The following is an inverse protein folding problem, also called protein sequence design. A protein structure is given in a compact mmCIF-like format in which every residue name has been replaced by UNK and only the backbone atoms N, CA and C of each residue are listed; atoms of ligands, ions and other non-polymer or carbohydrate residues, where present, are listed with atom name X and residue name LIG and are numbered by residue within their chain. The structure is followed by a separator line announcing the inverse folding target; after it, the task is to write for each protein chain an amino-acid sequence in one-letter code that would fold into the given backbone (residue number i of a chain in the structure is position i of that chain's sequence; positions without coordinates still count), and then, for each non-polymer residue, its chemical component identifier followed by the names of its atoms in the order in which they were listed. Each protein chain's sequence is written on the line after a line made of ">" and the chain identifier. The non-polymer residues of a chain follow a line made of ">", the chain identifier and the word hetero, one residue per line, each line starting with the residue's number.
data_IF_520910804010
#
_entry.id   IF_520910804010
#
_cell.length_a   1.000
_cell.length_b   1.000
_cell.length_c   1.000
_cell.angle_alpha   90.00
_cell.angle_beta   90.00
_cell.angle_gamma   90.00
#
_symmetry.space_group_name_H-M   'P 1'
#
loop_
_entity.id
_entity.type
_entity.pdbx_description
1 polymer ?
#
# COMPACT_ATOMS: atom_id res chain seq x y z
N UNK A 1 -10.25 -44.78 34.88
CA UNK A 1 -8.73 -44.12 34.98
C UNK A 1 -8.66 -43.82 33.59
N UNK A 2 -7.99 -42.41 33.39
CA UNK A 2 -7.88 -42.25 32.19
C UNK A 2 -6.47 -42.26 31.65
N UNK A 3 -6.27 -43.41 31.25
CA UNK A 3 -4.75 -43.55 30.13
C UNK A 3 -3.79 -41.77 29.40
N UNK A 4 -3.09 -41.47 29.70
CA UNK A 4 -2.25 -40.20 29.09
C UNK A 4 -1.10 -40.61 28.17
N UNK A 5 -0.97 -40.91 27.22
CA UNK A 5 -0.04 -40.86 26.27
C UNK A 5 1.36 -39.94 26.56
N UNK A 6 2.26 -40.35 26.91
CA UNK A 6 3.13 -39.92 28.01
C UNK A 6 4.42 -40.27 26.47
N UNK A 7 4.28 -39.35 25.43
CA UNK A 7 5.56 -39.72 23.98
C UNK A 7 6.55 -41.02 23.82
N UNK A 8 6.28 -41.64 23.21
CA UNK A 8 6.77 -42.35 21.86
C UNK A 8 8.11 -42.17 21.23
N UNK A 9 9.05 -42.85 20.89
CA UNK A 9 10.68 -42.74 21.18
C UNK A 9 10.77 -42.20 19.54
N UNK A 10 12.19 -41.53 20.08
CA UNK A 10 13.29 -41.85 18.87
C UNK A 10 14.47 -41.00 19.09
N UNK A 11 15.64 -41.24 19.53
CA UNK A 11 16.68 -40.16 19.59
C UNK A 11 18.38 -40.38 20.07
N UNK A 12 19.05 -41.13 20.09
CA UNK A 12 20.31 -41.67 20.30
C UNK A 12 21.37 -40.71 20.79
N UNK A 13 22.04 -40.71 22.11
CA UNK A 13 23.09 -40.31 22.11
C UNK A 13 23.61 -39.98 23.87
N UNK A 14 24.43 -40.56 24.22
CA UNK A 14 25.40 -40.55 25.87
C UNK A 14 25.80 -38.56 25.30
N UNK A 15 24.55 -38.08 26.09
CA UNK A 15 25.13 -36.83 26.46
C UNK A 15 24.61 -36.73 27.50
N UNK A 16 25.37 -36.02 28.70
CA UNK A 16 25.59 -35.17 30.05
C UNK A 16 24.16 -34.99 29.83
N UNK A 17 23.32 -34.87 31.35
CA UNK A 17 22.18 -34.65 31.81
C UNK A 17 21.90 -33.16 31.86
N UNK A 18 21.17 -32.79 30.92
CA UNK A 18 20.83 -30.91 30.53
C UNK A 18 20.37 -30.18 32.03
N UNK A 19 21.86 -29.21 32.23
CA UNK A 19 21.07 -28.54 33.40
C UNK A 19 19.48 -28.23 33.76
N UNK A 20 19.22 -28.19 35.24
CA UNK A 20 17.84 -28.07 35.47
C UNK A 20 17.64 -26.52 35.48
N UNK A 21 17.06 -25.45 34.18
CA UNK A 21 16.89 -24.27 34.03
C UNK A 21 16.36 -23.52 35.60
N UNK A 22 17.04 -22.84 35.70
CA UNK A 22 16.71 -21.68 37.12
C UNK A 22 15.83 -20.65 37.08
N UNK A 23 15.11 -20.15 37.93
CA UNK A 23 14.04 -18.92 37.52
C UNK A 23 14.82 -18.10 38.32
N UNK A 24 15.02 -16.67 37.72
CA UNK A 24 15.57 -15.39 37.90
C UNK A 24 14.60 -14.22 37.84
N UNK A 25 14.14 -13.43 38.30
CA UNK A 25 13.04 -12.36 38.31
C UNK A 25 12.44 -12.69 36.76
N UNK A 26 11.48 -13.67 37.15
CA UNK A 26 10.52 -14.16 35.97
C UNK A 26 10.96 -14.82 34.57
N UNK A 27 12.09 -15.11 34.66
CA UNK A 27 12.88 -15.78 33.46
C UNK A 27 13.55 -17.03 34.03
N UNK A 28 13.64 -17.58 32.76
CA UNK A 28 14.17 -19.18 33.11
C UNK A 28 15.77 -19.01 32.27
N UNK A 29 16.89 -19.49 33.13
CA UNK A 29 18.05 -19.16 32.80
C UNK A 29 18.78 -20.70 32.79
N UNK A 30 19.82 -21.02 32.22
CA UNK A 30 20.54 -22.47 31.97
C UNK A 30 21.69 -21.92 33.23
N UNK A 31 22.16 -21.02 33.99
CA UNK A 31 22.82 -20.81 34.64
C UNK A 31 22.84 -19.80 35.53
N UNK A 32 22.83 -19.71 36.91
CA UNK A 32 22.63 -18.78 37.74
C UNK A 32 23.81 -18.79 38.90
N UNK A 33 24.26 -17.51 39.22
CA UNK A 33 25.75 -17.12 40.03
C UNK A 33 25.23 -16.00 40.67
N UNK A 34 26.07 -16.20 42.14
CA UNK A 34 26.05 -15.18 42.91
C UNK A 34 27.19 -14.22 42.43
N UNK A 35 27.09 -13.10 42.61
CA UNK A 35 28.35 -12.36 42.42
C UNK A 35 28.78 -11.07 42.98
N UNK A 36 30.07 -11.24 43.92
CA UNK A 36 29.95 -10.46 44.78
C UNK A 36 30.39 -8.94 44.07
N UNK A 37 29.69 -8.16 43.97
CA UNK A 37 30.28 -6.27 43.85
C UNK A 37 31.05 -6.03 44.63
N UNK A 38 30.85 -6.38 46.27
CA UNK A 38 31.33 -5.84 47.64
C UNK A 38 31.55 -6.79 48.94
N UNK A 39 32.36 -6.87 49.44
CA UNK A 39 32.25 -8.06 50.42
C UNK A 39 31.10 -8.11 50.76
N UNK A 40 30.32 -7.22 51.15
CA UNK A 40 28.93 -7.19 51.49
C UNK A 40 27.86 -7.26 50.97
N UNK A 41 28.12 -7.22 49.12
CA UNK A 41 26.81 -6.76 48.37
C UNK A 41 27.13 -7.69 47.22
N UNK A 42 25.87 -8.61 47.28
CA UNK A 42 26.15 -10.03 46.08
C UNK A 42 24.32 -9.35 45.59
N UNK A 43 24.93 -10.09 43.94
CA UNK A 43 23.70 -9.77 42.97
C UNK A 43 24.00 -10.79 42.48
N UNK A 44 22.81 -11.53 41.86
CA UNK A 44 22.16 -13.21 41.00
C UNK A 44 22.58 -12.52 39.78
N UNK A 45 23.48 -13.27 38.92
CA UNK A 45 23.47 -13.09 37.66
C UNK A 45 23.10 -14.33 36.69
N UNK A 46 22.52 -14.17 35.81
CA UNK A 46 21.76 -15.44 35.02
C UNK A 46 21.88 -15.16 33.64
N UNK A 47 22.48 -16.29 33.02
CA UNK A 47 22.59 -16.37 31.61
C UNK A 47 22.13 -18.07 31.02
N UNK A 48 22.48 -18.00 29.58
CA UNK A 48 21.75 -19.07 28.58
C UNK A 48 22.81 -19.30 28.19
N UNK A 49 22.78 -20.87 27.92
CA UNK A 49 24.46 -21.42 26.99
C UNK A 49 24.27 -20.69 25.35
N UNK A 50 23.08 -20.17 25.03
CA UNK A 50 23.49 -19.28 23.68
C UNK A 50 23.17 -17.92 23.78
N UNK A 51 23.67 -17.20 25.34
CA UNK A 51 23.87 -15.69 25.20
C UNK A 51 25.16 -15.28 24.76
N UNK A 52 25.48 -14.31 24.45
CA UNK A 52 26.75 -13.48 24.01
C UNK A 52 27.53 -13.14 25.71
N UNK A 53 28.20 -13.52 25.82
CA UNK A 53 28.88 -13.62 27.04
C UNK A 53 29.52 -11.95 27.44
N UNK A 54 29.55 -11.19 26.45
CA UNK A 54 30.18 -9.55 26.17
C UNK A 54 28.28 -8.72 26.58
N UNK A 55 27.30 -9.18 26.16
CA UNK A 55 25.94 -8.51 26.00
C UNK A 55 25.45 -9.18 27.54
N UNK A 56 25.74 -10.20 28.53
CA UNK A 56 25.37 -10.87 29.54
C UNK A 56 25.96 -9.56 30.25
N UNK A 57 27.64 -9.52 30.50
CA UNK A 57 28.64 -8.69 31.23
C UNK A 57 27.97 -7.37 30.98
N UNK A 58 28.11 -6.31 29.76
CA UNK A 58 27.10 -5.20 29.44
C UNK A 58 26.15 -4.74 30.14
N UNK A 59 25.17 -6.27 29.77
CA UNK A 59 23.87 -5.74 30.63
C UNK A 59 24.06 -5.92 31.97
N UNK A 60 24.27 -6.64 32.56
CA UNK A 60 24.81 -6.74 33.88
C UNK A 60 25.47 -5.84 34.32
N UNK A 61 26.52 -5.11 34.02
CA UNK A 61 27.31 -3.87 34.44
C UNK A 61 26.70 -2.75 33.99
N UNK A 62 25.89 -2.78 33.27
CA UNK A 62 24.66 -1.34 33.06
C UNK A 62 23.31 -1.50 34.41
N UNK A 63 23.38 -2.62 34.96
CA UNK A 63 22.09 -2.25 36.05
C UNK A 63 23.04 -2.32 37.20
N UNK A 64 23.91 -2.66 37.37
CA UNK A 64 24.44 -2.74 38.83
C UNK A 64 26.13 -2.06 38.96
N UNK A 65 26.19 -1.15 37.76
CA UNK A 65 27.38 -0.29 37.86
C UNK A 65 28.39 -0.87 38.01
N UNK A 66 29.08 -1.84 37.36
CA UNK A 66 30.39 -2.51 37.77
C UNK A 66 31.41 -2.17 36.88
N UNK A 67 32.71 -1.77 37.84
CA UNK A 67 34.12 -1.70 37.47
C UNK A 67 34.39 -2.55 36.28
N UNK A 68 35.20 -1.78 35.50
CA UNK A 68 35.99 -2.45 34.45
C UNK A 68 36.91 -3.70 34.46
N UNK A 69 37.23 -3.83 36.10
CA UNK A 69 38.13 -5.37 36.79
C UNK A 69 36.99 -6.35 36.86
N UNK A 70 36.08 -5.91 37.27
CA UNK A 70 35.04 -6.78 38.06
C UNK A 70 34.06 -7.33 36.33
N UNK A 71 34.17 -6.12 35.67
CA UNK A 71 33.34 -6.88 33.84
C UNK A 71 34.31 -7.45 33.26
N UNK A 72 35.70 -7.66 33.61
CA UNK A 72 36.49 -8.48 33.08
C UNK A 72 36.44 -10.04 33.67
N UNK A 73 36.15 -9.95 35.24
CA UNK A 73 36.17 -11.22 36.02
C UNK A 73 34.64 -11.56 35.51
N UNK A 74 33.71 -10.91 35.25
CA UNK A 74 32.72 -12.07 35.39
C UNK A 74 32.70 -12.17 33.68
N UNK A 75 33.16 -11.59 32.74
CA UNK A 75 33.69 -12.06 31.00
C UNK A 75 34.34 -13.43 31.08
N UNK A 76 35.36 -13.36 31.90
CA UNK A 76 36.35 -14.67 32.35
C UNK A 76 35.47 -15.64 32.34
N UNK A 77 34.34 -15.28 33.59
CA UNK A 77 33.64 -16.56 34.37
C UNK A 77 32.48 -17.37 33.49
N UNK A 78 31.89 -16.08 32.67
CA UNK A 78 30.84 -16.24 31.68
C UNK A 78 31.30 -17.02 30.86
N UNK A 79 32.43 -16.45 30.07
CA UNK A 79 32.25 -16.88 27.83
C UNK A 79 32.41 -18.77 28.38
N UNK A 80 33.34 -19.37 29.47
CA UNK A 80 33.34 -21.16 29.13
C UNK A 80 32.43 -21.53 29.26
N UNK A 81 31.49 -21.22 29.95
CA UNK A 81 30.19 -21.52 30.09
C UNK A 81 28.78 -21.30 29.08
N UNK A 82 29.32 -20.33 27.71
CA UNK A 82 28.44 -20.64 26.37
C UNK A 82 28.96 -21.47 25.65
N UNK A 83 27.89 -21.61 24.67
CA UNK A 83 28.47 -22.59 23.24
C UNK A 83 28.91 -21.60 22.39
N UNK A 84 29.86 -21.19 21.91
CA UNK A 84 30.11 -20.48 20.88
C UNK A 84 29.34 -21.05 19.38
N UNK A 85 29.03 -22.71 19.20
CA UNK A 85 27.93 -22.55 18.15
C UNK A 85 26.47 -22.36 18.56
N UNK A 86 25.78 -22.24 19.33
CA UNK A 86 24.76 -22.12 19.68
C UNK A 86 24.35 -20.02 19.77
N UNK A 87 25.35 -19.46 20.23
CA UNK A 87 25.86 -18.02 20.06
C UNK A 87 25.28 -17.91 18.72
N UNK A 88 26.58 -18.47 17.75
CA UNK A 88 26.33 -18.16 16.37
C UNK A 88 24.85 -18.59 15.83
N UNK A 89 24.35 -20.01 15.91
CA UNK A 89 23.23 -19.75 15.77
C UNK A 89 21.96 -19.19 15.94
N UNK A 90 21.89 -18.53 17.16
CA UNK A 90 20.79 -17.66 17.83
C UNK A 90 21.29 -16.25 16.89
N UNK A 91 22.31 -15.84 16.77
CA UNK A 91 23.13 -14.87 15.77
C UNK A 91 22.29 -14.31 14.27
N UNK A 92 22.49 -15.48 14.04
CA UNK A 92 22.14 -16.18 12.89
C UNK A 92 20.56 -16.21 12.56
N UNK A 93 19.75 -17.34 13.21
CA UNK A 93 18.00 -16.81 14.10
C UNK A 93 17.55 -15.55 13.48
N UNK A 94 18.49 -14.34 14.75
CA UNK A 94 17.78 -12.98 15.04
C UNK A 94 18.22 -12.36 13.28
N UNK A 95 18.88 -12.84 12.91
CA UNK A 95 19.38 -12.29 11.50
C UNK A 95 18.54 -12.23 10.72
N UNK A 96 18.22 -13.52 10.47
CA UNK A 96 17.44 -14.41 9.63
C UNK A 96 16.02 -13.63 9.82
N UNK A 97 15.30 -13.63 11.21
CA UNK A 97 14.06 -12.86 12.06
C UNK A 97 14.25 -11.43 11.48
N UNK A 98 15.43 -10.40 11.57
CA UNK A 98 15.22 -9.23 11.70
C UNK A 98 15.12 -9.03 9.98
N UNK A 99 15.84 -9.72 9.70
CA UNK A 99 15.95 -9.62 7.35
C UNK A 99 14.28 -10.26 7.10
N UNK A 100 13.69 -11.29 7.74
CA UNK A 100 12.34 -11.51 7.75
C UNK A 100 11.61 -10.40 7.73
N UNK A 101 11.77 -9.74 8.81
CA UNK A 101 10.68 -8.56 9.76
C UNK A 101 11.14 -7.39 8.85
N UNK A 102 12.28 -7.00 8.59
CA UNK A 102 12.34 -5.57 7.58
C UNK A 102 12.09 -6.19 6.18
N UNK A 103 11.83 -7.49 5.67
CA UNK A 103 11.97 -7.87 4.16
C UNK A 103 9.64 -7.68 4.45
N UNK A 104 9.27 -7.60 5.39
CA UNK A 104 8.14 -7.60 5.24
C UNK A 104 7.16 -6.65 4.38
N UNK A 105 6.85 -6.62 3.19
CA UNK A 105 6.11 -6.23 2.21
C UNK A 105 5.03 -5.36 3.03
N UNK A 106 5.21 -4.33 2.60
CA UNK A 106 4.63 -3.06 3.35
C UNK A 106 3.22 -3.10 2.10
N UNK A 107 2.12 -3.54 2.63
CA UNK A 107 1.04 -3.12 1.31
C UNK A 107 1.26 -1.64 1.18
N UNK A 108 0.58 -1.37 -0.30
CA UNK A 108 0.98 0.30 -0.56
C UNK A 108 0.11 1.69 0.35
N UNK A 109 -1.28 0.55 1.00
CA UNK A 109 -1.84 1.33 1.85
C UNK A 109 -1.19 1.77 3.35
N UNK A 110 -0.42 1.11 3.41
CA UNK A 110 0.30 1.62 4.44
C UNK A 110 1.77 2.02 4.17
N UNK A 111 2.43 2.02 3.33
CA UNK A 111 3.55 2.92 3.00
C UNK A 111 3.32 4.23 2.31
N UNK A 112 2.97 3.99 1.26
CA UNK A 112 2.96 5.03 0.38
C UNK A 112 1.13 5.62 -0.33
N UNK A 113 0.60 4.93 0.22
CA UNK A 113 -0.85 5.51 -0.13
C UNK A 113 -1.37 5.54 -1.31
N UNK A 114 -2.23 6.81 -1.66
CA UNK A 114 -3.11 7.01 -2.76
C UNK A 114 -1.84 7.85 -3.64
N UNK A 115 -1.58 7.48 -5.12
CA UNK A 115 -1.26 8.69 -6.50
C UNK A 115 -2.18 9.01 -6.65
N UNK A 116 -1.48 10.64 -6.80
CA UNK A 116 -2.50 11.51 -7.88
C UNK A 116 -1.98 12.00 -8.93
N UNK A 117 -2.85 12.51 -9.52
CA UNK A 117 -2.87 13.24 -11.13
C UNK A 117 -3.23 14.67 -10.75
N UNK A 118 -2.27 15.40 -9.82
CA UNK A 118 -2.71 16.94 -8.87
C UNK A 118 -2.14 17.82 -9.95
N UNK A 119 -1.71 17.72 -11.48
CA UNK A 119 -0.23 18.32 -11.79
C UNK A 119 -1.42 19.95 -12.01
N UNK A 120 -1.37 21.12 -11.80
CA UNK A 120 -1.69 22.43 -11.66
C UNK A 120 -0.91 23.22 -12.91
N UNK A 121 -0.10 22.64 -13.49
CA UNK A 121 1.08 23.55 -14.51
C UNK A 121 0.36 23.98 -15.37
N UNK A 122 -0.88 23.07 -16.16
CA UNK A 122 -1.65 23.94 -17.28
C UNK A 122 -2.86 24.62 -16.94
N UNK A 123 -3.19 25.21 -15.91
CA UNK A 123 -4.20 25.69 -15.75
C UNK A 123 -4.45 27.20 -16.48
N UNK A 124 -3.55 27.87 -17.05
CA UNK A 124 -3.96 29.08 -18.01
C UNK A 124 -4.17 28.64 -18.88
N UNK A 125 -3.67 27.78 -20.28
CA UNK A 125 -3.97 27.14 -21.12
C UNK A 125 -5.29 26.17 -21.29
N UNK A 126 -5.70 25.65 -20.19
CA UNK A 126 -6.57 24.73 -19.73
C UNK A 126 -8.20 25.91 -19.58
N UNK A 127 -7.84 26.94 -18.73
CA UNK A 127 -8.79 27.90 -18.98
C UNK A 127 -9.30 28.69 -20.40
N UNK A 128 -8.10 29.10 -20.77
CA UNK A 128 -8.61 29.74 -22.26
C UNK A 128 -9.22 28.62 -23.24
N UNK A 129 -8.87 27.59 -22.77
CA UNK A 129 -9.81 26.51 -23.80
C UNK A 129 -11.00 26.41 -23.26
N UNK A 130 -11.50 26.05 -22.28
CA UNK A 130 -12.53 25.54 -21.41
C UNK A 130 -13.28 27.24 -21.42
N UNK A 131 -13.18 28.69 -22.19
CA UNK A 131 -13.45 29.25 -21.71
C UNK A 131 -13.91 29.47 -23.27
N UNK A 132 -12.95 29.57 -23.87
CA UNK A 132 -13.40 29.78 -25.84
C UNK A 132 -14.70 28.82 -25.98
N UNK A 133 -14.52 27.72 -25.29
CA UNK A 133 -15.66 26.22 -25.68
C UNK A 133 -17.19 26.92 -25.25
N UNK A 134 -16.97 27.70 -23.88
CA UNK A 134 -18.10 28.04 -23.28
C UNK A 134 -19.02 29.53 -23.97
N UNK A 135 -18.07 30.41 -24.52
CA UNK A 135 -18.07 31.43 -25.08
C UNK A 135 -18.79 31.39 -26.90
N UNK A 136 -18.43 29.85 -27.24
CA UNK A 136 -19.16 29.86 -28.63
C UNK A 136 -20.34 28.57 -28.31
N UNK A 137 -20.59 28.72 -27.23
CA UNK A 137 -22.10 27.72 -27.00
C UNK A 137 -23.08 28.85 -26.83
N UNK A 138 -23.57 29.19 -27.69
CA UNK A 138 -25.00 30.04 -28.20
C UNK A 138 -25.97 29.99 -26.83
N UNK A 139 -25.86 28.74 -26.32
CA UNK A 139 -27.05 28.65 -25.38
C UNK A 139 -26.69 28.84 -23.72
N UNK A 140 -25.28 29.21 -23.71
CA UNK A 140 -24.96 29.19 -22.60
C UNK A 140 -25.75 30.19 -21.50
N UNK A 141 -25.78 29.54 -20.57
CA UNK A 141 -27.00 30.53 -19.22
C UNK A 141 -26.05 30.93 -18.69
N UNK A 142 -26.09 32.14 -18.01
CA UNK A 142 -25.52 33.35 -17.04
C UNK A 142 -25.12 32.25 -16.10
N UNK A 143 -26.00 31.16 -15.41
CA UNK A 143 -25.28 30.30 -14.46
C UNK A 143 -24.46 29.30 -14.37
N UNK A 144 -24.47 28.93 -15.79
CA UNK A 144 -22.90 28.17 -16.56
C UNK A 144 -21.89 29.27 -16.67
N UNK A 145 -21.87 30.25 -17.13
CA UNK A 145 -21.01 31.48 -16.58
C UNK A 145 -20.16 31.57 -15.45
N UNK A 146 -21.22 31.78 -14.84
CA UNK A 146 -21.30 32.09 -13.08
C UNK A 146 -20.06 30.60 -12.38
N UNK A 147 -21.09 29.57 -13.22
CA UNK A 147 -20.27 28.34 -12.39
C UNK A 147 -18.54 28.20 -12.89
N UNK A 148 -18.38 28.39 -14.25
CA UNK A 148 -16.91 28.25 -14.70
C UNK A 148 -16.25 29.41 -14.12
N UNK A 149 -16.77 30.75 -14.19
CA UNK A 149 -15.68 31.37 -13.09
C UNK A 149 -15.22 31.34 -11.72
N UNK A 150 -16.24 30.46 -10.88
CA UNK A 150 -15.74 30.33 -9.43
C UNK A 150 -15.06 28.82 -9.62
N UNK A 151 -15.70 27.77 -10.24
CA UNK A 151 -14.43 26.97 -10.61
C UNK A 151 -13.57 27.38 -10.75
N UNK A 152 -12.95 28.11 -11.79
CA UNK A 152 -11.62 28.24 -12.04
C UNK A 152 -10.88 28.96 -11.15
N UNK A 153 -11.81 29.94 -10.31
CA UNK A 153 -10.76 30.84 -8.54
C UNK A 153 -10.55 29.63 -8.17
N UNK A 154 -11.42 28.50 -7.91
CA UNK A 154 -10.99 27.29 -7.12
C UNK A 154 -9.78 26.56 -7.58
N UNK A 155 -9.74 26.12 -9.00
CA UNK A 155 -9.02 26.32 -9.17
C UNK A 155 -7.55 26.39 -8.92
N UNK A 156 -7.75 28.05 -9.30
CA UNK A 156 -6.06 28.70 -9.00
C UNK A 156 -6.07 28.97 -7.41
N UNK A 157 -6.67 28.55 -6.37
CA UNK A 157 -6.51 29.14 -4.75
C UNK A 157 -6.75 27.96 -4.36
N UNK A 158 -5.02 27.06 -5.06
CA UNK A 158 -4.88 25.99 -4.20
C UNK A 158 -5.04 25.42 -2.97
N UNK A 159 -4.16 27.38 -2.21
CA UNK A 159 -3.91 26.83 -0.25
C UNK A 159 -5.52 26.85 -0.08
N UNK A 160 -6.69 26.93 -0.49
CA UNK A 160 -8.13 27.45 0.48
C UNK A 160 -8.80 25.83 -0.08
N UNK A 161 -8.16 24.61 -0.77
CA UNK A 161 -8.82 23.41 -0.91
C UNK A 161 -9.53 22.79 0.18
N UNK A 162 -8.48 22.60 1.57
CA UNK A 162 -9.75 22.30 2.76
C UNK A 162 -10.39 22.68 3.07
N UNK A 163 -11.23 24.50 2.82
CA UNK A 163 -11.69 25.11 3.60
C UNK A 163 -12.93 26.01 3.18
N UNK A 164 -12.44 25.97 1.93
CA UNK A 164 -13.61 26.98 0.67
C UNK A 164 -14.68 25.77 -0.24
N UNK A 165 -15.51 26.82 -0.47
CA UNK A 165 -16.73 25.34 -0.80
C UNK A 165 -17.16 25.45 -1.75
N UNK A 166 -17.71 24.35 -2.52
CA UNK A 166 -18.45 23.99 -4.10
C UNK A 166 -19.61 24.33 -3.83
N UNK A 167 -20.09 25.31 -5.00
CA UNK A 167 -21.15 25.58 -4.88
C UNK A 167 -22.29 24.79 -6.09
N UNK A 168 -23.72 25.07 -5.58
CA UNK A 168 -24.34 24.85 -6.70
C UNK A 168 -23.95 24.93 -8.29
N UNK A 169 -23.88 26.12 -8.39
CA UNK A 169 -23.78 26.86 -9.75
C UNK A 169 -22.43 25.88 -10.44
N UNK A 170 -21.23 25.54 -9.59
CA UNK A 170 -20.18 25.48 -9.86
C UNK A 170 -20.68 23.39 -10.30
N UNK A 171 -21.26 23.27 -9.41
CA UNK A 171 -22.16 21.24 -9.71
C UNK A 171 -22.21 21.59 -10.94
N UNK A 172 -23.83 22.23 -11.16
CA UNK A 172 -24.17 22.73 -12.40
C UNK A 172 -23.48 22.96 -13.60
N UNK A 173 -22.48 23.75 -13.95
CA UNK A 173 -21.64 23.53 -14.70
C UNK A 173 -21.01 22.74 -15.22
N UNK A 174 -20.28 21.62 -14.30
CA UNK A 174 -19.30 20.86 -14.47
C UNK A 174 -20.70 19.73 -15.04
N UNK A 175 -21.37 19.52 -14.66
CA UNK A 175 -22.36 18.25 -15.33
C UNK A 175 -22.89 18.62 -16.58
N UNK A 176 -23.13 19.95 -17.00
CA UNK A 176 -23.03 20.45 -17.96
C UNK A 176 -21.56 20.09 -18.84
N UNK A 177 -21.05 20.42 -18.59
CA UNK A 177 -19.75 20.36 -18.96
C UNK A 177 -19.30 18.77 -19.43
N UNK A 178 -19.50 18.16 -18.78
CA UNK A 178 -19.89 16.91 -18.92
C UNK A 178 -19.87 16.10 -19.95
N UNK A 179 -21.39 16.60 -20.78
CA UNK A 179 -21.96 16.05 -21.94
C UNK A 179 -21.11 16.56 -23.33
N UNK A 180 -19.90 17.71 -22.65
CA UNK A 180 -19.32 18.16 -23.98
C UNK A 180 -19.01 17.00 -24.98
N UNK A 181 -18.91 17.02 -26.29
CA UNK A 181 -18.55 16.18 -27.23
C UNK A 181 -17.06 16.42 -27.98
N UNK A 182 -16.29 14.73 -28.34
CA UNK A 182 -14.78 15.17 -28.89
C UNK A 182 -13.87 16.02 -27.99
N UNK A 183 -13.08 17.26 -29.09
CA UNK A 183 -11.79 17.61 -28.24
C UNK A 183 -12.54 18.95 -27.15
N UNK A 184 -14.05 19.23 -26.81
CA UNK A 184 -14.33 19.80 -26.00
C UNK A 184 -14.44 19.59 -24.54
N UNK A 185 -14.42 17.71 -24.85
CA UNK A 185 -14.64 17.84 -23.44
C UNK A 185 -13.37 17.23 -22.74
N UNK A 186 -12.18 17.21 -23.46
CA UNK A 186 -11.02 17.13 -22.91
C UNK A 186 -10.39 18.29 -21.78
N UNK A 187 -10.42 19.56 -22.12
CA UNK A 187 -10.59 20.67 -21.00
C UNK A 187 -11.05 20.20 -19.86
N UNK A 188 -12.18 20.00 -19.77
CA UNK A 188 -13.28 19.67 -18.55
C UNK A 188 -12.73 18.36 -18.01
N UNK A 189 -12.38 17.25 -18.36
CA UNK A 189 -11.52 16.03 -17.87
C UNK A 189 -10.27 16.74 -17.27
N UNK A 190 -9.84 17.52 -17.80
CA UNK A 190 -8.40 17.77 -17.37
C UNK A 190 -8.52 18.66 -16.08
N UNK A 191 -9.53 19.96 -16.12
CA UNK A 191 -9.56 20.52 -14.68
C UNK A 191 -10.30 19.74 -13.72
N UNK A 192 -11.20 18.76 -14.33
CA UNK A 192 -12.18 17.48 -13.07
C UNK A 192 -10.97 16.67 -11.97
N UNK A 193 -10.02 16.20 -13.09
CA UNK A 193 -9.15 15.53 -12.52
C UNK A 193 -7.97 15.94 -11.37
N UNK A 194 -7.68 17.57 -11.33
CA UNK A 194 -7.70 18.67 -10.72
C UNK A 194 -8.29 19.06 -9.56
N UNK A 195 -9.49 19.05 -9.90
CA UNK A 195 -10.87 19.39 -8.75
C UNK A 195 -11.22 18.77 -7.70
N UNK A 196 -10.71 17.12 -8.36
CA UNK A 196 -10.80 16.26 -7.44
C UNK A 196 -9.89 16.35 -5.78
N UNK A 197 -8.78 17.36 -5.91
CA UNK A 197 -8.43 17.64 -4.98
C UNK A 197 -8.62 18.64 -3.57
N UNK A 198 -10.04 19.56 -4.37
CA UNK A 198 -10.63 20.22 -2.92
C UNK A 198 -11.89 19.72 -2.79
N UNK A 199 -11.36 19.82 -1.35
CA UNK A 199 -11.95 18.90 -0.49
C UNK A 199 -14.32 18.31 -0.18
N UNK A 200 -14.57 19.70 -0.96
CA UNK A 200 -16.20 19.76 -0.72
C UNK A 200 -16.41 19.44 -2.29
N UNK A 201 -15.37 19.29 -3.44
CA UNK A 201 -15.84 20.09 -4.53
C UNK A 201 -15.77 17.76 -4.60
N UNK A 202 -14.77 17.19 -4.80
CA UNK A 202 -14.75 15.89 -4.42
C UNK A 202 -16.22 15.11 -3.62
N UNK A 203 -15.90 15.75 -2.57
CA UNK A 203 -17.57 15.16 -1.61
C UNK A 203 -18.69 15.30 -2.80
N UNK A 204 -19.17 16.28 -3.11
CA UNK A 204 -20.30 16.93 -3.53
C UNK A 204 -20.39 15.99 -4.93
N UNK A 205 -19.35 15.58 -6.07
CA UNK A 205 -19.24 14.87 -7.60
C UNK A 205 -19.19 14.26 -7.13
N UNK A 206 -18.56 13.04 -6.31
CA UNK A 206 -18.58 11.59 -5.85
C UNK A 206 -19.80 11.03 -5.44
N UNK A 207 -20.26 12.11 -4.58
CA UNK A 207 -22.11 11.47 -4.44
C UNK A 207 -23.06 12.02 -5.42
N UNK A 208 -22.70 12.96 -6.39
CA UNK A 208 -23.49 12.80 -7.45
C UNK A 208 -23.91 11.90 -8.66
N UNK A 209 -24.64 10.70 -8.63
CA UNK A 209 -24.94 10.01 -9.79
C UNK A 209 -24.99 10.57 -11.03
N UNK A 210 -25.18 11.94 -11.60
CA UNK A 210 -25.27 12.27 -13.02
C UNK A 210 -23.60 12.22 -13.60
N UNK A 211 -22.73 12.71 -12.43
CA UNK A 211 -21.37 12.71 -12.96
C UNK A 211 -20.70 11.44 -13.34
N UNK A 212 -21.03 10.50 -11.71
CA UNK A 212 -20.28 9.33 -11.87
C UNK A 212 -20.94 8.42 -13.42
N UNK A 213 -22.53 8.73 -13.61
CA UNK A 213 -22.85 7.88 -15.27
C UNK A 213 -21.96 8.98 -15.86
N UNK A 214 -21.75 9.90 -15.98
CA UNK A 214 -21.60 10.59 -17.75
C UNK A 214 -19.43 10.17 -17.00
N UNK A 215 -19.35 10.06 -16.32
CA UNK A 215 -17.34 9.51 -15.99
C UNK A 215 -17.67 7.71 -16.82
N UNK A 216 -18.39 7.40 -16.53
CA UNK A 216 -18.50 5.68 -17.00
C UNK A 216 -18.85 5.82 -18.42
N UNK A 217 -19.70 6.50 -18.49
CA UNK A 217 -19.81 6.55 -20.26
C UNK A 217 -19.02 7.09 -20.97
N UNK A 218 -17.98 7.93 -20.29
CA UNK A 218 -16.90 8.54 -20.85
C UNK A 218 -15.67 7.31 -21.06
N UNK A 219 -15.55 6.54 -19.90
CA UNK A 219 -14.83 5.55 -19.85
C UNK A 219 -14.92 4.55 -20.74
N UNK A 220 -16.10 4.08 -20.89
CA UNK A 220 -16.94 3.02 -21.65
C UNK A 220 -16.88 3.50 -22.90
N UNK A 221 -17.13 4.68 -23.59
CA UNK A 221 -17.49 4.97 -25.17
C UNK A 221 -16.25 4.08 -25.71
N UNK A 222 -16.75 3.70 -27.27
CA UNK A 222 -15.81 2.63 -27.91
C UNK A 222 -15.02 3.63 -28.89
N UNK A 223 -15.49 4.85 -28.89
CA UNK A 223 -15.31 5.98 -30.17
C UNK A 223 -14.15 6.44 -29.14
N UNK A 224 -14.05 6.45 -27.96
CA UNK A 224 -13.02 7.21 -26.77
C UNK A 224 -11.99 7.49 -27.21
N UNK A 225 -11.44 8.38 -27.88
CA UNK A 225 -10.11 8.48 -28.46
C UNK A 225 -8.58 8.42 -26.80
N UNK A 226 -7.46 8.19 -26.91
CA UNK A 226 -6.85 7.61 -26.02
C UNK A 226 -6.58 8.72 -25.28
N UNK A 227 -6.50 10.33 -25.42
CA UNK A 227 -6.44 11.52 -24.58
C UNK A 227 -7.75 11.75 -23.80
N UNK A 228 -9.34 10.85 -23.99
CA UNK A 228 -10.09 11.23 -23.49
C UNK A 228 -10.21 9.98 -22.15
N UNK A 229 -9.74 8.65 -22.90
CA UNK A 229 -9.44 6.95 -21.66
C UNK A 229 -8.42 8.09 -20.96
N UNK A 230 -7.54 8.51 -21.05
CA UNK A 230 -6.71 9.09 -19.69
C UNK A 230 -6.77 9.68 -18.95
N UNK A 231 -6.98 11.02 -19.85
CA UNK A 231 -8.42 12.22 -18.44
C UNK A 231 -9.43 11.25 -17.85
N UNK A 232 -10.18 10.43 -18.02
CA UNK A 232 -11.35 9.63 -17.35
C UNK A 232 -10.41 8.72 -16.36
N UNK A 233 -9.34 8.13 -16.82
CA UNK A 233 -9.05 7.45 -15.44
C UNK A 233 -8.28 7.95 -14.53
N UNK A 234 -7.56 9.42 -14.94
CA UNK A 234 -6.85 10.42 -13.68
C UNK A 234 -7.86 10.95 -13.12
N UNK A 235 -9.33 11.44 -13.52
CA UNK A 235 -9.80 11.66 -12.73
C UNK A 235 -10.63 10.55 -12.01
N UNK A 236 -10.90 9.37 -12.17
CA UNK A 236 -10.97 8.78 -11.46
C UNK A 236 -10.55 7.80 -10.30
N UNK A 237 -9.00 8.07 -11.13
CA UNK A 237 -7.89 7.89 -9.68
C UNK A 237 -8.10 8.99 -8.64
N UNK A 238 -8.06 10.30 -8.83
CA UNK A 238 -8.20 11.29 -8.13
C UNK A 238 -9.24 10.85 -7.19
N UNK A 239 -10.31 10.59 -7.83
CA UNK A 239 -11.77 10.59 -7.31
C UNK A 239 -11.54 9.75 -5.64
N UNK A 240 -11.31 8.25 -6.27
CA UNK A 240 -11.13 7.10 -4.97
C UNK A 240 -10.25 8.03 -3.88
N UNK A 241 -8.82 8.40 -4.48
CA UNK A 241 -8.24 8.60 -3.54
C UNK A 241 -8.35 9.56 -2.60
N UNK A 242 -9.03 10.80 -3.23
CA UNK A 242 -9.50 12.05 -2.32
C UNK A 242 -11.16 12.15 -2.10
N UNK A 243 -12.11 10.97 -2.10
CA UNK A 243 -13.08 10.62 -1.98
C UNK A 243 -13.62 10.60 -0.28
N UNK A 244 -14.62 11.63 0.12
CA UNK A 244 -14.54 11.45 1.60
C UNK A 244 -15.00 10.38 2.19
N UNK A 245 -14.82 9.47 2.78
CA UNK A 245 -14.80 8.05 3.39
C UNK A 245 -16.33 8.40 4.43
N UNK A 246 -17.33 7.22 4.28
CA UNK A 246 -18.42 6.91 5.04
C UNK A 246 -18.30 6.67 6.45
N UNK A 247 -18.96 6.81 7.63
CA UNK A 247 -18.36 6.53 8.94
C UNK A 247 -18.28 5.42 9.05
N UNK A 248 -19.33 3.72 8.48
CA UNK A 248 -19.48 2.58 8.51
C UNK A 248 -18.30 2.25 8.10
N UNK A 249 -18.00 2.93 6.72
CA UNK A 249 -16.36 2.55 5.79
C UNK A 249 -15.30 2.77 6.88
N UNK A 250 -14.84 3.74 7.61
CA UNK A 250 -14.23 4.12 8.39
C UNK A 250 -14.00 2.66 9.43
N UNK A 251 -15.82 2.52 10.13
CA UNK A 251 -15.70 2.33 11.51
C UNK A 251 -16.12 0.66 10.87
N UNK A 252 -16.77 0.01 9.90
CA UNK A 252 -16.82 -1.52 10.12
C UNK A 252 -16.40 -2.03 8.63
N UNK A 253 -15.61 -1.07 8.12
CA UNK A 253 -15.47 -1.26 6.26
C UNK A 253 -16.59 -1.66 5.47
N UNK A 254 -17.53 -1.07 5.70
CA UNK A 254 -18.96 -1.46 5.12
C UNK A 254 -19.13 -0.01 4.20
N UNK A 255 -18.52 0.31 2.69
CA UNK A 255 -18.53 0.89 1.97
C UNK A 255 -19.82 1.06 1.40
N UNK A 256 -20.41 2.16 0.93
CA UNK A 256 -21.82 2.01 0.49
C UNK A 256 -21.82 1.39 -0.75
N UNK A 257 -23.10 0.55 -1.20
CA UNK A 257 -23.36 -0.14 -1.90
C UNK A 257 -22.94 0.24 -3.29
N UNK A 258 -23.33 1.62 -3.51
CA UNK A 258 -23.74 2.30 -5.02
C UNK A 258 -22.16 2.94 -4.88
N UNK A 259 -21.06 3.12 -4.53
CA UNK A 259 -19.80 3.19 -4.67
C UNK A 259 -19.50 1.94 -5.04
N UNK A 260 -19.07 1.27 -4.51
CA UNK A 260 -18.79 -0.21 -4.50
C UNK A 260 -19.32 -0.60 -6.32
N UNK A 261 -20.40 -0.38 -6.20
CA UNK A 261 -21.21 -0.77 -8.04
C UNK A 261 -20.22 0.30 -9.12
N UNK A 262 -20.18 1.44 -8.55
CA UNK A 262 -19.60 2.46 -9.56
C UNK A 262 -18.07 2.02 -9.66
N UNK A 263 -16.99 1.86 -8.99
CA UNK A 263 -15.85 1.51 -9.08
C UNK A 263 -15.48 0.36 -9.72
N UNK A 264 -16.54 -0.65 -9.22
CA UNK A 264 -17.07 -1.90 -10.22
C UNK A 264 -16.69 -1.76 -11.15
N UNK A 265 -17.54 -1.05 -11.85
CA UNK A 265 -17.92 -0.90 -13.41
C UNK A 265 -16.78 0.22 -14.08
N UNK A 266 -16.38 1.03 -13.18
CA UNK A 266 -15.11 1.44 -13.70
C UNK A 266 -14.00 0.71 -13.75
N UNK A 267 -13.67 0.06 -12.90
CA UNK A 267 -12.71 -1.27 -13.39
C UNK A 267 -12.65 -2.03 -14.16
N UNK A 268 -13.90 -2.34 -14.70
CA UNK A 268 -14.51 -3.18 -15.93
C UNK A 268 -14.11 -2.58 -17.27
N UNK A 269 -14.33 -0.82 -17.00
CA UNK A 269 -14.20 -0.11 -18.17
C UNK A 269 -12.58 -0.15 -18.37
N UNK A 270 -11.76 -0.06 -17.50
CA UNK A 270 -10.32 0.03 -17.57
C UNK A 270 -9.74 -1.09 -17.91
N UNK A 271 -10.59 -1.97 -17.99
CA UNK A 271 -9.83 -3.58 -18.64
C UNK A 271 -8.82 -3.33 -20.07
N UNK A 272 -9.50 -2.48 -21.05
CA UNK A 272 -9.05 -2.55 -22.19
C UNK A 272 -7.75 -1.24 -22.43
N UNK A 273 -7.71 -0.81 -21.43
CA UNK A 273 -6.64 0.76 -20.96
C UNK A 273 -5.51 0.16 -20.69
N UNK A 274 -5.64 -0.99 -20.32
CA UNK A 274 -4.31 -1.92 -19.23
C UNK A 274 -3.23 -2.71 -20.15
N UNK A 275 -4.48 -3.10 -21.61
CA UNK A 275 -3.68 -4.16 -22.94
C UNK A 275 -2.44 -3.52 -23.21
N UNK A 276 -1.33 -4.46 -23.85
CA UNK A 276 -0.02 -3.80 -24.18
C UNK A 276 -0.29 -3.01 -26.06
N UNK A 277 -1.19 -3.52 -26.20
CA UNK A 277 -1.90 -2.35 -27.74
C UNK A 277 -2.27 -0.93 -26.83
N UNK A 278 -2.48 -0.97 -26.07
CA UNK A 278 -2.87 0.73 -25.53
C UNK A 278 -1.42 1.62 -25.60
N UNK A 279 -2.18 2.73 -25.58
CA UNK A 279 -1.16 4.46 -25.57
C UNK A 279 -0.23 4.15 -23.85
N UNK A 280 0.75 4.37 -24.03
CA UNK A 280 1.56 4.10 -22.59
C UNK A 280 0.43 5.24 -21.61
N UNK A 281 0.42 6.23 -21.80
CA UNK A 281 -0.38 7.19 -20.93
C UNK A 281 -1.82 6.67 -20.42
N UNK A 282 -2.25 6.38 -21.37
CA UNK A 282 -3.23 5.73 -20.85
C UNK A 282 -3.54 4.31 -19.91
N UNK A 283 -2.42 3.12 -20.26
CA UNK A 283 -1.42 2.27 -19.57
C UNK A 283 -1.33 2.68 -18.03
N UNK A 284 -0.46 3.80 -18.52
CA UNK A 284 -0.09 4.36 -17.04
C UNK A 284 -1.54 5.27 -16.06
N UNK A 285 -2.22 5.24 -16.24
CA UNK A 285 -3.55 6.19 -15.33
C UNK A 285 -4.21 4.86 -15.17
N UNK A 286 -4.63 4.14 -16.38
CA UNK A 286 -5.46 3.04 -15.96
C UNK A 286 -4.55 2.19 -14.58
N UNK A 287 -3.12 1.48 -14.58
CA UNK A 287 -2.62 0.85 -13.82
C UNK A 287 -2.81 1.66 -12.05
N UNK A 288 -2.87 3.03 -12.42
CA UNK A 288 -2.51 3.90 -10.73
C UNK A 288 -3.88 3.50 -10.38
N UNK A 289 -4.99 3.95 -11.30
CA UNK A 289 -6.49 3.63 -10.57
C UNK A 289 -6.43 2.57 -10.27
N UNK A 290 -5.92 1.25 -10.75
CA UNK A 290 -6.29 0.07 -10.23
C UNK A 290 -5.93 -0.28 -8.90
N UNK A 291 -4.18 0.48 -9.07
CA UNK A 291 -3.55 0.39 -7.65
C UNK A 291 -4.68 1.30 -6.51
N UNK A 292 -4.90 2.11 -6.73
CA UNK A 292 -5.73 3.17 -6.08
C UNK A 292 -6.96 2.88 -5.43
N UNK A 293 -7.27 1.75 -6.27
CA UNK A 293 -9.03 1.14 -5.79
C UNK A 293 -7.85 -0.02 -4.61
N UNK A 294 -6.78 -0.98 -4.80
CA UNK A 294 -6.47 -1.55 -4.06
C UNK A 294 -5.89 -0.92 -2.94
N UNK A 295 -5.61 0.21 -2.90
CA UNK A 295 -5.32 1.23 -1.79
C UNK A 295 -6.78 1.52 -0.88
N UNK A 296 -7.61 1.57 -1.46
CA UNK A 296 -9.07 1.89 -0.92
C UNK A 296 -9.45 0.87 -0.22
N UNK A 297 -9.52 -0.60 -0.52
CA UNK A 297 -9.88 -1.63 -0.24
C UNK A 297 -9.15 -1.83 1.08
N UNK A 298 -8.19 -1.80 0.85
CA UNK A 298 -7.06 -2.35 2.44
C UNK A 298 -7.21 -1.39 3.50
N UNK A 299 -6.84 -0.13 2.72
CA UNK A 299 -7.27 1.08 4.15
C UNK A 299 -8.40 1.46 4.85
N UNK A 300 -9.71 0.88 3.86
CA UNK A 300 -11.06 1.03 4.77
C UNK A 300 -11.47 -0.72 5.36
N UNK A 301 -10.53 -1.76 4.62
CA UNK A 301 -10.91 -3.00 5.27
C UNK A 301 -11.99 -3.16 4.64
N UNK A 302 -12.16 -2.53 3.32
CA UNK A 302 -13.57 -2.72 2.65
C UNK A 302 -13.77 -4.34 2.02
N UNK A 303 -15.08 -5.26 2.52
CA UNK A 303 -15.16 -5.93 2.18
C UNK A 303 -15.74 -6.63 0.35
N UNK A 304 -14.50 -6.73 -0.33
CA UNK A 304 -15.08 -6.53 -2.06
C UNK A 304 -14.14 -7.84 -2.53
N UNK A 305 -14.19 -8.66 -2.09
CA UNK A 305 -13.39 -9.94 -2.54
C UNK A 305 -13.39 -9.95 -4.41
N UNK A 306 -14.68 -9.95 -5.41
CA UNK A 306 -14.93 -10.10 -6.24
C UNK A 306 -14.25 -8.57 -6.83
N UNK A 307 -14.41 -7.56 -6.39
CA UNK A 307 -13.68 -6.67 -7.04
C UNK A 307 -11.85 -6.94 -7.17
N UNK A 308 -11.67 -7.65 -6.05
CA UNK A 308 -10.05 -7.51 -6.07
C UNK A 308 -10.01 -8.70 -6.72
N UNK A 309 -10.37 -9.57 -7.07
CA UNK A 309 -9.94 -10.80 -7.85
C UNK A 309 -10.42 -10.00 -9.35
N UNK A 310 -11.01 -8.90 -9.56
CA UNK A 310 -11.14 -8.49 -10.86
C UNK A 310 -10.31 -8.17 -11.37
N UNK A 311 -9.56 -6.99 -10.21
CA UNK A 311 -8.11 -6.19 -10.48
C UNK A 311 -6.92 -7.00 -10.39
N UNK A 312 -6.71 -8.01 -10.11
CA UNK A 312 -5.87 -8.90 -10.02
C UNK A 312 -5.66 -9.52 -11.16
N UNK A 313 -7.14 -10.14 -11.83
CA UNK A 313 -7.25 -11.04 -13.23
C UNK A 313 -6.91 -10.09 -14.72
N UNK A 314 -6.77 -8.45 -13.87
CA UNK A 314 -6.63 -7.23 -15.00
C UNK A 314 -4.93 -7.06 -14.89
N UNK A 315 -4.44 -7.18 -13.43
CA UNK A 315 -3.09 -6.77 -13.09
C UNK A 315 -2.22 -7.97 -13.90
N UNK A 316 -2.49 -9.21 -13.65
CA UNK A 316 -1.24 -10.32 -13.93
C UNK A 316 -1.26 -10.42 -15.51
N UNK A 317 -2.43 -10.70 -16.30
CA UNK A 317 -2.08 -10.54 -17.67
C UNK A 317 -1.04 -9.76 -18.17
N UNK A 318 -1.06 -8.33 -18.15
CA UNK A 318 -0.41 -7.19 -18.23
C UNK A 318 1.14 -7.42 -17.65
N UNK A 319 1.01 -7.68 -16.54
CA UNK A 319 2.42 -7.96 -16.45
C UNK A 319 3.33 -9.43 -16.63
N UNK A 320 2.64 -9.95 -16.93
CA UNK A 320 2.71 -11.02 -17.96
C UNK A 320 3.19 -11.21 -19.51
N UNK A 321 2.13 -9.91 -19.85
CA UNK A 321 2.69 -9.70 -21.46
C UNK A 321 3.98 -9.12 -21.54
N UNK A 322 4.57 -8.33 -20.83
CA UNK A 322 5.64 -7.86 -20.62
C UNK A 322 5.24 -6.58 -21.35
N UNK A 323 6.60 -5.82 -21.33
CA UNK A 323 6.21 -4.31 -22.10
C UNK A 323 5.22 -3.17 -21.18
N UNK A 324 6.50 -1.78 -21.13
CA UNK A 324 5.88 -1.23 -20.22
C UNK A 324 7.08 -0.14 -19.99
N UNK A 325 6.88 1.25 -19.59
CA UNK A 325 7.65 1.86 -18.64
C UNK A 325 7.69 1.43 -16.53
N UNK A 326 8.73 1.48 -16.10
CA UNK A 326 9.11 0.81 -14.95
C UNK A 326 7.85 1.51 -13.67
N UNK A 327 7.64 2.66 -14.20
CA UNK A 327 6.53 3.16 -12.82
C UNK A 327 5.24 2.32 -13.19
N UNK A 328 4.84 1.65 -13.97
CA UNK A 328 3.74 0.95 -14.38
C UNK A 328 3.92 -0.23 -13.92
N UNK A 329 4.57 -0.85 -14.18
CA UNK A 329 5.46 -2.45 -13.74
C UNK A 329 5.26 -2.42 -12.32
N UNK A 330 5.83 -1.29 -11.97
CA UNK A 330 5.73 -1.08 -10.65
C UNK A 330 4.34 -1.16 -10.14
N UNK A 331 3.57 -0.23 -10.49
CA UNK A 331 2.08 -0.09 -9.50
C UNK A 331 1.40 -1.67 -10.12
N UNK A 332 1.53 -2.25 -11.55
CA UNK A 332 0.80 -3.69 -11.10
C UNK A 332 1.12 -4.36 -10.14
N UNK A 333 2.61 -4.48 -9.52
CA UNK A 333 3.37 -5.14 -9.21
C UNK A 333 2.81 -5.06 -7.50
N UNK A 334 2.84 -3.93 -7.20
CA UNK A 334 2.67 -3.01 -5.60
C UNK A 334 0.84 -3.71 -5.69
N UNK A 335 -0.19 -3.39 -6.75
CA UNK A 335 -1.48 -3.51 -6.53
C UNK A 335 -1.83 -5.45 -6.35
N UNK A 336 -0.89 -6.04 -7.10
CA UNK A 336 -1.37 -7.27 -6.89
C UNK A 336 -0.87 -7.97 -5.50
N UNK A 337 0.31 -7.72 -5.32
CA UNK A 337 1.19 -8.10 -4.10
C UNK A 337 0.56 -7.42 -3.04
N UNK A 338 -0.21 -6.30 -2.68
CA UNK A 338 -1.11 -5.52 -1.71
C UNK A 338 -2.32 -6.38 -1.64
N UNK A 339 -2.71 -6.51 -3.16
CA UNK A 339 -4.45 -7.73 -2.99
C UNK A 339 -4.22 -8.68 -1.89
N UNK A 340 -2.60 -9.91 -2.79
CA UNK A 340 -2.55 -11.23 -1.77
C UNK A 340 -2.96 -10.94 -0.13
N UNK A 341 -2.52 -9.52 0.29
CA UNK A 341 -2.47 -9.04 2.06
C UNK A 341 -3.84 -8.94 2.33
N UNK A 342 -4.62 -8.71 1.74
CA UNK A 342 -5.97 -8.19 1.93
C UNK A 342 -6.36 -9.81 3.06
N UNK A 343 -6.40 -10.81 2.44
CA UNK A 343 -6.99 -12.06 2.30
C UNK A 343 -6.43 -12.95 2.26
N UNK A 344 -6.43 -14.42 2.79
CA UNK A 344 -5.74 -15.67 2.95
C UNK A 344 -6.06 -16.27 1.28
N UNK A 345 -7.46 -16.26 1.53
CA UNK A 345 -8.36 -16.93 -0.12
C UNK A 345 -7.84 -16.16 -1.37
N UNK A 346 -7.67 -14.66 -0.94
CA UNK A 346 -7.25 -13.81 -1.73
C UNK A 346 -5.70 -14.24 -2.51
N UNK A 347 -4.89 -14.62 -1.21
CA UNK A 347 -3.94 -14.83 -1.50
C UNK A 347 -3.78 -16.32 -2.33
N UNK A 348 -4.30 -17.31 -2.07
CA UNK A 348 -4.88 -18.79 -2.76
C UNK A 348 -5.08 -18.21 -4.26
N UNK A 349 -5.82 -17.66 -4.59
CA UNK A 349 -5.94 -17.21 -5.74
C UNK A 349 -5.12 -16.79 -6.50
N UNK A 350 -4.20 -16.05 -6.07
CA UNK A 350 -3.22 -14.99 -6.77
C UNK A 350 -1.93 -15.82 -7.60
N UNK A 351 -1.52 -17.22 -6.05
CA UNK A 351 -0.89 -17.59 -6.40
C UNK A 351 -0.06 -18.37 -7.47
N UNK A 352 -1.21 -19.32 -7.92
CA UNK A 352 -0.52 -20.48 -8.74
C UNK A 352 -0.43 -19.42 -10.43
N UNK A 353 -1.40 -17.75 -10.55
CA UNK A 353 -1.37 -17.04 -11.73
C UNK A 353 0.09 -16.30 -12.18
N UNK A 354 1.09 -16.28 -11.15
CA UNK A 354 1.69 -15.10 -10.82
C UNK A 354 3.36 -15.83 -11.36
N UNK A 355 3.55 -17.30 -11.18
CA UNK A 355 4.77 -18.02 -11.61
C UNK A 355 5.71 -17.23 -12.77
N UNK A 356 4.94 -17.03 -13.65
CA UNK A 356 5.57 -16.23 -15.01
C UNK A 356 5.97 -14.69 -14.93
N UNK A 357 5.49 -14.08 -13.57
CA UNK A 357 5.89 -12.54 -13.46
C UNK A 357 7.27 -12.08 -13.45
N UNK A 358 7.71 -12.73 -12.31
CA UNK A 358 9.41 -12.68 -12.38
C UNK A 358 10.12 -12.93 -13.50
N UNK A 359 9.89 -13.44 -14.33
CA UNK A 359 10.72 -13.70 -15.48
C UNK A 359 9.82 -12.84 -16.87
N UNK A 360 9.37 -12.98 -16.64
CA UNK A 360 8.45 -11.39 -17.78
C UNK A 360 8.97 -9.88 -17.43
N UNK A 361 9.24 -9.51 -16.27
CA UNK A 361 9.76 -8.15 -15.56
C UNK A 361 11.04 -7.95 -15.96
N UNK A 362 11.75 -8.59 -15.58
CA UNK A 362 13.04 -8.77 -15.34
C UNK A 362 14.37 -7.63 -16.42
N UNK A 363 13.35 -7.16 -17.43
CA UNK A 363 13.78 -6.33 -18.63
C UNK A 363 13.60 -4.98 -18.52
N UNK A 364 12.68 -4.53 -17.27
CA UNK A 364 12.19 -3.21 -16.63
C UNK A 364 12.78 -2.54 -15.29
N UNK A 365 14.22 -2.91 -15.53
CA UNK A 365 14.87 -2.79 -13.88
C UNK A 365 15.16 -0.83 -13.51
N UNK A 366 14.49 -0.43 -13.15
CA UNK A 366 14.65 0.54 -12.20
C UNK A 366 14.73 -0.12 -10.57
N UNK A 367 15.22 0.86 -10.04
CA UNK A 367 16.03 0.60 -8.45
C UNK A 367 14.70 -0.18 -7.68
N UNK A 368 13.51 1.25 -8.28
CA UNK A 368 11.89 0.24 -7.64
C UNK A 368 11.16 -0.81 -8.21
N UNK A 369 11.11 -0.88 -9.29
CA UNK A 369 10.82 -2.40 -9.94
C UNK A 369 11.72 -3.46 -9.28
N UNK A 370 12.99 -3.26 -9.35
CA UNK A 370 13.40 -4.64 -8.41
C UNK A 370 13.65 -4.75 -7.12
N UNK A 371 13.39 -3.36 -6.33
CA UNK A 371 12.35 -3.98 -4.82
C UNK A 371 11.42 -4.46 -4.72
N UNK A 372 10.56 -3.57 -5.94
CA UNK A 372 8.80 -4.09 -5.58
C UNK A 372 9.21 -5.56 -6.21
N UNK A 373 9.78 -6.34 -7.09
CA UNK A 373 9.91 -7.72 -7.33
C UNK A 373 9.90 -8.68 -6.55
N UNK A 374 11.12 -8.15 -5.87
CA UNK A 374 11.91 -9.07 -4.76
C UNK A 374 10.63 -9.38 -3.48
N UNK A 375 9.98 -8.09 -3.48
CA UNK A 375 8.87 -8.10 -2.41
C UNK A 375 7.70 -9.02 -2.73
N UNK A 376 7.19 -9.39 -4.02
CA UNK A 376 6.69 -9.85 -5.62
C UNK A 376 6.88 -10.90 -4.66
N UNK A 377 7.94 -11.93 -5.20
CA UNK A 377 8.41 -13.15 -5.21
C UNK A 377 8.41 -13.49 -3.29
N UNK A 378 8.75 -13.07 -2.54
CA UNK A 378 8.42 -13.11 -1.31
C UNK A 378 6.90 -13.57 -1.05
N UNK A 379 5.97 -12.55 -1.01
CA UNK A 379 4.80 -12.62 -1.04
C UNK A 379 4.17 -14.01 -1.82
N UNK A 380 4.66 -14.58 -2.67
CA UNK A 380 3.88 -15.51 -3.55
C UNK A 380 5.18 -17.00 -3.73
N UNK A 381 6.80 -16.68 -2.98
CA UNK A 381 7.49 -17.92 -2.85
C UNK A 381 7.81 -18.43 -4.56
N UNK A 382 8.24 -17.09 -5.25
CA UNK A 382 7.67 -17.63 -7.03
C UNK A 382 9.42 -16.91 -7.34
#
# INVERSE_FOLDING_TARGET
>A
MKWVCVGQAMGSGRGKPKPKKTELDGKMYDHVTKVFITEQHSVMLGWNEDDDPQDVVDSFAALYSLTEDLKYQVFEFVKPKTNPNAIAARKEREKREKLAAAMRHVPNWEKFGFQLFADTSKLGPMRKRLQKTLDAKADATATEKKGFALMMSNLENTSQYHSSKFTADERSFIVSALQWKGKDLLPVLDALRVLMQHADAVKTLSEDSKVRELLLAHLNDPAATKHQLMLSLRVLANLVARRPRADKERKHGEAPQDVVQFITSAVAGSTRCVDTKADLPVRTAATVFLSNVICWIGMNKVKADALTKSIVDICIPALLAGGGKSNMIYYLLVATASAARLKPEIKAYIAPKVTGVPAAVKGALTQSVVEALADFRKVFGV
#
